data_IF_425639844166
#
_entry.id   IF_425639844166
#
_cell.length_a   1.000
_cell.length_b   1.000
_cell.length_c   1.000
_cell.angle_alpha   90.00
_cell.angle_beta   90.00
_cell.angle_gamma   90.00
#
_symmetry.space_group_name_H-M   'P 1'
#
loop_
_entity.id
_entity.type
_entity.pdbx_description
1 polymer ?
#
# COMPACT_ATOMS: atom_id res chain seq x y z
N UNK A 1 -19.50 9.49 16.59
CA UNK A 1 -19.38 11.07 16.30
C UNK A 1 -17.32 10.33 16.13
N UNK A 2 -17.00 10.06 14.96
CA UNK A 2 -15.90 9.65 15.43
C UNK A 2 -15.15 9.46 13.66
N UNK A 3 -15.93 10.28 12.65
CA UNK A 3 -15.15 10.63 11.41
C UNK A 3 -14.31 11.60 11.08
N UNK A 4 -14.12 12.55 12.11
CA UNK A 4 -13.16 13.82 11.93
C UNK A 4 -11.96 13.16 12.66
N UNK A 5 -11.42 12.63 13.18
CA UNK A 5 -10.01 11.26 13.31
C UNK A 5 -9.67 11.05 12.37
N UNK A 6 -10.79 10.13 11.82
CA UNK A 6 -9.76 9.13 10.67
C UNK A 6 -9.98 10.50 9.15
N UNK A 7 -10.55 11.22 9.04
CA UNK A 7 -10.28 11.99 8.05
C UNK A 7 -9.44 13.07 7.99
N UNK A 8 -8.75 13.13 9.14
CA UNK A 8 -7.98 13.97 9.67
C UNK A 8 -6.45 13.24 9.28
N UNK A 9 -6.37 12.09 9.61
CA UNK A 9 -5.45 11.32 9.67
C UNK A 9 -5.43 10.74 8.34
N UNK A 10 -5.80 10.84 7.47
CA UNK A 10 -6.57 10.31 6.02
C UNK A 10 -5.87 11.78 5.26
N UNK A 11 -5.85 12.64 5.64
CA UNK A 11 -5.87 13.90 4.09
C UNK A 11 -5.32 14.88 4.71
N UNK A 12 -5.24 15.45 6.23
CA UNK A 12 -4.17 16.87 6.38
C UNK A 12 -2.96 16.63 5.84
N UNK A 13 -2.18 17.86 5.79
CA UNK A 13 -0.82 17.52 5.59
C UNK A 13 -0.20 17.05 7.35
N UNK A 14 0.86 16.33 6.39
CA UNK A 14 1.89 15.96 7.66
C UNK A 14 3.02 16.95 7.52
N UNK A 15 3.67 17.20 8.47
CA UNK A 15 5.19 17.77 8.46
C UNK A 15 5.97 16.66 8.41
N UNK A 16 6.10 15.71 9.26
CA UNK A 16 7.07 14.86 9.57
C UNK A 16 6.58 13.34 9.87
N UNK A 17 6.97 12.29 8.85
CA UNK A 17 7.04 12.39 7.96
C UNK A 17 6.34 13.24 6.95
N UNK A 18 6.32 13.38 5.65
CA UNK A 18 5.84 14.19 4.32
C UNK A 18 5.37 12.98 4.26
N UNK A 19 3.89 13.01 4.06
CA UNK A 19 3.28 11.46 3.76
C UNK A 19 1.90 12.15 2.91
N UNK A 20 1.47 12.11 1.60
CA UNK A 20 0.50 12.23 0.50
C UNK A 20 -0.96 11.59 1.38
N UNK A 21 -1.66 12.61 1.44
CA UNK A 21 -2.96 12.34 1.56
C UNK A 21 -3.20 11.02 0.57
N UNK A 22 -4.47 9.95 1.95
CA UNK A 22 -4.91 9.01 0.82
C UNK A 22 -5.90 9.56 -0.40
N UNK A 23 -6.43 8.62 -1.20
CA UNK A 23 -7.24 9.01 -2.34
C UNK A 23 -9.16 9.38 -1.29
N UNK A 24 -9.59 10.17 -1.55
CA UNK A 24 -10.75 10.80 -0.87
C UNK A 24 -11.75 9.38 -0.90
N UNK A 25 -12.13 8.76 -1.96
CA UNK A 25 -12.66 7.64 -1.77
C UNK A 25 -12.33 6.19 -0.58
N UNK A 26 -11.20 6.04 -0.52
CA UNK A 26 -10.72 5.28 0.67
C UNK A 26 -10.69 5.67 1.69
N UNK A 27 -10.01 7.24 2.14
CA UNK A 27 -10.23 7.88 3.64
C UNK A 27 -12.04 7.77 4.20
N UNK A 28 -13.34 7.89 2.87
CA UNK A 28 -14.56 7.36 3.35
C UNK A 28 -14.79 6.68 3.36
N UNK A 29 -14.23 5.52 2.81
CA UNK A 29 -14.34 4.22 3.31
C UNK A 29 -13.71 3.58 4.55
N UNK A 30 -12.52 4.20 5.05
CA UNK A 30 -12.02 4.27 6.01
C UNK A 30 -12.96 4.85 7.20
N UNK A 31 -13.31 5.84 7.15
CA UNK A 31 -14.24 6.33 8.05
C UNK A 31 -15.55 5.79 8.40
N UNK A 32 -16.15 5.07 7.51
CA UNK A 32 -17.36 4.80 7.17
C UNK A 32 -17.64 2.83 7.99
N UNK A 33 -16.03 2.81 8.05
CA UNK A 33 -15.92 1.45 9.19
C UNK A 33 -15.55 1.73 9.76
N UNK A 34 -14.93 3.24 10.16
CA UNK A 34 -14.67 3.21 12.40
C UNK A 34 -13.17 2.71 12.19
N UNK A 35 -12.60 3.06 10.91
CA UNK A 35 -10.89 2.13 10.97
C UNK A 35 -10.25 3.09 12.30
N UNK A 36 -9.82 2.00 13.11
CA UNK A 36 -8.71 2.59 13.67
C UNK A 36 -7.34 3.52 13.39
N UNK A 37 -7.22 4.73 14.21
CA UNK A 37 -6.15 5.31 13.66
C UNK A 37 -5.17 4.66 13.50
N UNK A 38 -4.56 4.04 14.20
CA UNK A 38 -3.46 3.25 13.51
C UNK A 38 -3.22 2.79 12.30
N UNK A 39 -4.36 2.23 11.94
CA UNK A 39 -4.79 1.54 10.48
C UNK A 39 -4.83 2.61 9.47
N UNK A 40 -5.31 3.37 9.83
CA UNK A 40 -5.21 5.04 8.96
C UNK A 40 -3.90 5.12 8.52
N UNK A 41 -3.31 5.43 9.91
CA UNK A 41 -2.00 5.72 9.81
C UNK A 41 -0.67 5.12 9.00
N UNK A 42 -1.29 3.86 9.22
CA UNK A 42 -0.24 2.62 8.15
C UNK A 42 -0.65 2.92 6.92
N UNK A 43 -1.51 2.50 6.21
CA UNK A 43 -2.47 2.38 4.96
C UNK A 43 -2.00 4.02 4.30
N UNK A 44 -1.72 5.29 5.43
CA UNK A 44 -0.99 6.40 4.60
C UNK A 44 0.49 6.14 4.27
N UNK A 45 0.95 5.95 5.10
CA UNK A 45 2.35 5.26 4.90
C UNK A 45 2.79 4.63 4.02
N UNK A 46 2.00 3.73 4.19
CA UNK A 46 2.26 2.72 2.79
C UNK A 46 1.85 2.92 0.94
N UNK A 47 -0.08 3.97 1.18
CA UNK A 47 0.29 5.03 -0.05
C UNK A 47 1.31 6.01 -0.55
N UNK A 48 1.75 6.37 0.32
CA UNK A 48 2.89 7.34 0.51
C UNK A 48 4.25 6.44 -0.69
N UNK A 49 4.54 5.57 -0.27
CA UNK A 49 5.64 4.42 -0.76
C UNK A 49 4.93 4.34 -2.25
N UNK A 50 3.88 3.36 -2.06
CA UNK A 50 2.99 3.42 -3.59
C UNK A 50 3.29 4.09 -4.80
N UNK A 51 2.69 5.75 -4.06
CA UNK A 51 2.88 6.85 -4.98
C UNK A 51 4.36 6.66 -5.34
N UNK A 52 5.43 6.78 -4.41
CA UNK A 52 6.15 7.05 -4.93
C UNK A 52 7.52 5.83 -6.10
N UNK A 53 6.67 4.78 -5.81
CA UNK A 53 7.08 3.69 -6.40
C UNK A 53 6.47 3.71 -7.88
N UNK A 54 5.11 4.36 -8.39
CA UNK A 54 4.53 4.61 -9.57
C UNK A 54 5.01 5.93 -10.05
N UNK A 55 5.37 6.92 -9.14
CA UNK A 55 6.16 7.92 -10.09
C UNK A 55 7.39 7.07 -10.89
N UNK A 56 8.19 6.92 -9.93
CA UNK A 56 9.25 5.94 -10.90
C UNK A 56 8.89 5.01 -11.68
N UNK A 57 8.32 4.56 -11.42
CA UNK A 57 7.63 3.81 -13.21
C UNK A 57 7.31 4.73 -14.05
N UNK A 58 6.44 5.32 -13.56
CA UNK A 58 6.30 6.16 -15.15
C UNK A 58 7.10 6.92 -15.32
N UNK A 59 8.04 7.87 -15.22
CA UNK A 59 8.97 8.56 -15.48
C UNK A 59 9.70 7.20 -15.99
N UNK A 60 10.21 6.65 -15.81
CA UNK A 60 11.24 5.56 -15.85
C UNK A 60 10.74 4.65 -17.49
N UNK A 61 9.29 4.79 -16.98
CA UNK A 61 8.72 3.21 -18.28
C UNK A 61 7.40 3.78 -18.73
N UNK A 62 6.77 4.92 -18.97
CA UNK A 62 5.76 6.05 -19.63
C UNK A 62 5.34 5.06 -20.23
N UNK A 63 5.72 3.90 -21.07
CA UNK A 63 4.54 3.14 -22.41
C UNK A 63 4.48 1.95 -21.45
N UNK A 64 4.55 1.36 -20.26
CA UNK A 64 4.49 0.29 -19.52
C UNK A 64 2.92 0.49 -19.42
N UNK A 65 1.59 -0.11 -19.50
CA UNK A 65 0.73 -0.15 -19.17
C UNK A 65 0.44 -0.60 -17.99
N UNK A 66 0.08 0.47 -16.85
CA UNK A 66 -0.65 -0.56 -15.47
C UNK A 66 -1.48 0.97 -15.14
N UNK A 67 -2.57 0.90 -13.79
CA UNK A 67 -3.64 1.65 -13.47
C UNK A 67 -2.94 1.95 -12.67
N UNK A 68 -2.06 3.14 -12.08
CA UNK A 68 -2.07 4.08 -11.38
C UNK A 68 -3.14 3.96 -10.26
N UNK A 69 -4.11 4.33 -10.76
CA UNK A 69 -5.18 4.69 -9.77
C UNK A 69 -5.68 3.57 -9.24
N UNK A 70 -5.49 2.26 -9.43
CA UNK A 70 -5.83 1.19 -9.01
C UNK A 70 -4.38 1.03 -7.98
N UNK A 71 -3.37 0.86 -7.95
CA UNK A 71 -2.08 0.87 -7.32
C UNK A 71 -2.58 1.76 -6.03
N UNK A 72 -2.74 2.50 -6.04
CA UNK A 72 -2.72 4.14 -5.22
C UNK A 72 -3.94 3.65 -4.34
N UNK A 73 -4.88 3.43 -5.02
CA UNK A 73 -6.40 2.84 -3.88
C UNK A 73 -6.20 1.23 -3.31
N UNK A 74 -5.66 0.33 -4.05
CA UNK A 74 -4.94 -0.51 -3.35
C UNK A 74 -4.36 -0.76 -1.87
N UNK A 75 -3.07 0.19 -2.64
CA UNK A 75 -1.91 0.53 -1.59
C UNK A 75 -2.86 0.93 -0.11
N UNK A 76 -3.88 1.89 -0.33
CA UNK A 76 -4.57 2.46 0.55
C UNK A 76 -5.82 1.48 1.63
N UNK A 77 -6.16 0.74 1.17
CA UNK A 77 -7.05 -0.32 1.35
C UNK A 77 -6.69 -1.75 1.63
N UNK A 78 -5.31 -1.94 1.37
CA UNK A 78 -5.25 -3.73 1.67
C UNK A 78 -5.43 -4.31 2.71
N UNK A 79 -5.06 -3.35 3.89
CA UNK A 79 -5.40 -4.23 5.36
C UNK A 79 -6.79 -3.92 5.73
N UNK A 80 -6.87 -2.98 4.58
CA UNK A 80 -8.90 -2.54 5.88
C UNK A 80 -9.84 -3.70 6.38
N UNK A 81 -9.45 -5.08 5.80
CA UNK A 81 -9.83 -5.85 6.93
C UNK A 81 -9.84 -5.72 7.95
N UNK A 82 -8.31 -5.40 8.94
CA UNK A 82 -8.13 -5.10 10.21
C UNK A 82 -9.15 -3.86 11.04
N UNK A 83 -10.11 -3.59 10.12
CA UNK A 83 -11.41 -2.64 11.03
C UNK A 83 -11.78 -4.03 11.85
N UNK A 84 -12.09 -5.37 10.82
CA UNK A 84 -12.59 -5.82 12.17
C UNK A 84 -12.09 -6.94 12.73
N UNK A 85 -11.00 -7.58 12.33
CA UNK A 85 -9.74 -7.93 12.93
C UNK A 85 -8.93 -7.19 12.91
N UNK A 86 -9.15 -6.20 14.31
CA UNK A 86 -8.25 -5.34 14.98
C UNK A 86 -6.97 -6.08 15.85
N UNK A 87 -7.10 -7.19 16.11
CA UNK A 87 -5.91 -7.52 16.91
C UNK A 87 -5.07 -7.98 15.65
N UNK A 88 -5.16 -7.94 14.71
CA UNK A 88 -3.78 -8.54 13.71
C UNK A 88 -3.03 -7.15 13.09
N UNK A 89 -3.91 -5.63 13.78
CA UNK A 89 -2.49 -4.55 13.50
C UNK A 89 -1.19 -4.64 14.40
N UNK A 90 -1.46 -5.68 15.73
CA UNK A 90 0.04 -5.40 16.45
C UNK A 90 0.56 -7.28 16.79
N UNK A 91 -0.65 -8.31 16.12
CA UNK A 91 -0.63 -9.32 16.40
C UNK A 91 -0.08 -10.13 14.99
N UNK A 92 0.47 -11.33 15.24
CA UNK A 92 0.17 -11.93 14.06
C UNK A 92 -0.96 -12.51 13.26
N UNK A 93 -1.54 -12.87 11.68
CA UNK A 93 -3.10 -13.17 11.22
C UNK A 93 -2.94 -12.52 9.73
N UNK A 94 -3.95 -13.06 9.47
CA UNK A 94 -3.99 -13.18 7.74
C UNK A 94 -5.77 -12.93 7.44
N UNK A 95 -6.56 -13.09 8.80
CA UNK A 95 -7.68 -13.02 8.71
C UNK A 95 -8.62 -11.50 7.84
N UNK A 96 -8.23 -10.60 7.94
CA UNK A 96 -8.12 -9.26 7.26
C UNK A 96 -8.08 -9.44 6.01
N UNK A 97 -7.31 -10.73 5.18
CA UNK A 97 -7.55 -10.59 3.89
C UNK A 97 -8.31 -10.87 3.28
N UNK A 98 -9.36 -12.03 3.45
CA UNK A 98 -10.74 -12.05 3.06
C UNK A 98 -11.50 -11.09 3.34
N UNK A 99 -11.45 -10.93 4.41
CA UNK A 99 -12.64 -9.80 5.46
C UNK A 99 -12.62 -8.65 4.83
N UNK A 100 -11.24 -7.87 4.58
CA UNK A 100 -11.12 -6.66 3.82
C UNK A 100 -11.58 -7.06 2.05
N UNK A 101 -11.32 -7.62 1.11
CA UNK A 101 -11.76 -7.89 -0.01
C UNK A 101 -13.53 -8.01 0.38
N UNK A 102 -14.17 -8.92 0.92
CA UNK A 102 -15.79 -8.51 1.02
C UNK A 102 -16.01 -7.53 1.79
N UNK A 103 -15.40 -6.88 2.51
CA UNK A 103 -15.75 -5.27 2.71
C UNK A 103 -15.77 -4.73 1.53
N UNK A 104 -14.79 -4.67 0.99
CA UNK A 104 -14.57 -3.47 -0.34
C UNK A 104 -15.64 -3.76 -1.14
N UNK A 105 -16.05 -5.60 -1.52
CA UNK A 105 -16.75 -5.48 -2.26
C UNK A 105 -18.65 -4.88 -1.47
N UNK A 106 -19.03 -5.19 -0.03
CA UNK A 106 -19.85 -4.90 0.11
C UNK A 106 -19.91 -3.39 0.38
N UNK A 107 -19.22 -2.62 0.20
CA UNK A 107 -18.59 -0.90 0.19
C UNK A 107 -19.68 -0.48 -1.59
N UNK A 108 -19.49 -1.77 -2.60
CA UNK A 108 -19.75 -1.65 -4.19
C UNK A 108 -18.14 -0.90 -4.53
N UNK A 109 -17.29 -1.53 -4.10
CA UNK A 109 -15.42 -1.38 -4.65
C UNK A 109 -15.83 -2.97 -5.71
N UNK A 110 -15.20 -2.31 -7.24
CA UNK A 110 -15.41 -3.45 -8.11
C UNK A 110 -14.30 -4.35 -7.37
N UNK A 111 -14.48 -5.74 -7.68
CA UNK A 111 -13.80 -6.61 -7.66
C UNK A 111 -12.39 -6.63 -8.07
N UNK A 112 -12.20 -5.78 -9.03
CA UNK A 112 -10.67 -5.58 -9.48
C UNK A 112 -10.27 -4.71 -8.70
N UNK A 113 -10.39 -3.62 -8.24
CA UNK A 113 -9.76 -2.76 -6.78
C UNK A 113 -10.34 -3.89 -5.75
N UNK A 114 -10.70 -4.46 -5.42
CA UNK A 114 -11.19 -5.16 -3.82
C UNK A 114 -10.20 -6.17 -3.78
N UNK A 115 -9.43 -6.73 -4.88
CA UNK A 115 -8.37 -8.05 -4.61
C UNK A 115 -7.29 -7.80 -3.84
N UNK A 116 -7.00 -6.48 -4.08
CA UNK A 116 -5.72 -5.80 -3.30
C UNK A 116 -5.64 -6.16 -1.64
N UNK A 117 -6.73 -6.10 -1.43
CA UNK A 117 -6.96 -6.60 0.21
C UNK A 117 -6.34 -8.03 0.60
N UNK A 118 -6.62 -8.87 -0.29
CA UNK A 118 -6.27 -10.27 -0.55
C UNK A 118 -5.33 -10.59 -1.22
N UNK A 119 -4.71 -9.96 -2.35
CA UNK A 119 -3.57 -10.84 -3.06
C UNK A 119 -2.08 -9.87 -2.33
N UNK A 120 -2.08 -8.55 -1.23
CA UNK A 120 -0.87 -8.13 -0.77
C UNK A 120 0.21 -9.14 -0.19
N UNK A 121 0.42 -10.12 0.54
CA UNK A 121 0.44 -11.23 0.92
C UNK A 121 0.69 -12.39 0.28
N UNK A 122 0.00 -12.44 -1.06
CA UNK A 122 0.57 -13.95 -2.15
C UNK A 122 0.70 -13.32 -3.31
N UNK A 123 1.80 -12.56 -3.80
CA UNK A 123 2.81 -11.79 -4.74
C UNK A 123 2.67 -12.82 -5.63
N UNK A 124 3.19 -13.87 -5.20
CA UNK A 124 3.48 -15.19 -6.22
C UNK A 124 2.17 -16.17 -6.83
N UNK A 125 1.18 -15.43 -6.27
CA UNK A 125 -0.12 -16.62 -7.05
C UNK A 125 0.22 -16.21 -8.19
N UNK A 126 -0.73 -17.41 -8.94
CA UNK A 126 -0.78 -16.98 -10.40
C UNK A 126 -1.92 -15.98 -10.60
N UNK A 127 -1.77 -15.25 -11.85
CA UNK A 127 -2.50 -14.30 -12.13
C UNK A 127 -2.29 -12.62 -11.31
N UNK A 128 -1.54 -13.06 -10.44
CA UNK A 128 -0.76 -11.50 -10.08
C UNK A 128 -0.83 -10.91 -11.00
N UNK A 129 -0.80 -9.50 -10.73
CA UNK A 129 -0.86 -8.59 -11.93
C UNK A 129 0.44 -7.70 -11.61
N UNK A 130 1.10 -6.68 -12.14
CA UNK A 130 1.79 -5.64 -11.73
C UNK A 130 1.55 -5.12 -11.09
N UNK A 131 0.34 -4.33 -10.87
CA UNK A 131 -0.44 -3.34 -9.81
C UNK A 131 -0.59 -4.12 -8.48
N UNK A 132 -0.37 -5.55 -8.30
CA UNK A 132 -0.43 -6.79 -7.29
C UNK A 132 1.10 -6.14 -6.64
N UNK A 133 1.41 -6.65 -7.48
CA UNK A 133 3.41 -6.62 -6.89
C UNK A 133 3.85 -5.40 -6.61
N UNK A 134 3.47 -4.02 -7.29
CA UNK A 134 3.52 -3.34 -6.49
C UNK A 134 2.52 -2.34 -5.47
N UNK A 135 1.53 -2.74 -5.05
CA UNK A 135 1.21 -2.48 -4.06
C UNK A 135 2.02 -4.07 -2.78
N UNK A 136 1.96 -5.22 -3.12
CA UNK A 136 2.85 -5.53 -1.99
C UNK A 136 4.37 -5.16 -1.93
N UNK A 137 4.91 -4.53 -2.60
CA UNK A 137 6.20 -4.07 -2.52
C UNK A 137 6.13 -2.85 -2.00
N UNK A 138 5.47 -1.89 -2.10
CA UNK A 138 4.92 -0.74 -1.08
C UNK A 138 4.89 -1.29 0.57
N UNK A 139 4.02 -2.61 0.56
CA UNK A 139 3.67 -2.72 2.19
C UNK A 139 4.82 -3.27 2.28
N UNK A 140 5.91 -3.96 2.18
CA UNK A 140 6.64 -4.25 2.64
C UNK A 140 8.07 -2.99 2.85
N UNK A 141 8.83 -2.04 1.82
CA UNK A 141 9.23 -1.45 1.61
C UNK A 141 9.06 -0.16 2.54
N UNK A 142 7.96 -0.33 3.10
CA UNK A 142 7.84 1.19 3.49
C UNK A 142 8.23 1.35 5.51
N UNK A 143 8.29 0.17 5.52
CA UNK A 143 9.11 -0.37 6.99
C UNK A 143 10.68 -0.47 6.23
N UNK A 144 11.28 -0.83 5.63
CA UNK A 144 12.79 -0.88 5.05
C UNK A 144 12.53 -2.55 4.91
N UNK A 145 11.52 -3.42 4.56
CA UNK A 145 11.70 -4.21 4.52
C UNK A 145 11.92 -5.09 3.19
N UNK A 146 13.39 -5.46 2.72
CA UNK A 146 13.78 -5.75 1.60
C UNK A 146 12.99 -7.91 1.54
N UNK A 147 12.69 -7.74 0.32
CA UNK A 147 11.82 -9.24 0.05
C UNK A 147 12.42 -9.46 -1.59
N UNK A 148 13.79 -10.19 -1.58
CA UNK A 148 14.53 -10.36 -3.30
C UNK A 148 13.44 -11.24 -3.75
N UNK A 149 12.70 -12.05 -3.57
CA UNK A 149 12.01 -12.61 -4.36
C UNK A 149 10.98 -12.14 -5.31
N UNK A 150 10.14 -10.77 -4.26
CA UNK A 150 9.26 -9.95 -4.58
C UNK A 150 9.90 -8.63 -5.94
N UNK A 151 10.90 -8.28 -5.28
CA UNK A 151 11.69 -7.76 -6.29
C UNK A 151 12.05 -8.11 -7.58
N UNK A 152 12.69 -9.35 -7.91
CA UNK A 152 13.20 -10.22 -8.61
C UNK A 152 11.72 -10.42 -9.62
N UNK A 153 10.14 -9.92 -9.30
CA UNK A 153 9.51 -10.65 -9.85
C UNK A 153 8.63 -8.98 -10.51
N UNK A 154 9.05 -7.68 -9.59
CA UNK A 154 8.70 -6.40 -10.06
C UNK A 154 9.72 -5.97 -11.51
N UNK A 155 11.53 -6.80 -10.92
CA UNK A 155 12.37 -6.46 -12.29
C UNK A 155 11.83 -6.82 -13.59
N UNK A 156 11.44 -8.19 -13.64
CA UNK A 156 11.27 -9.25 -14.30
C UNK A 156 10.23 -8.33 -14.92
N UNK A 157 8.97 -7.96 -14.43
CA UNK A 157 7.77 -7.40 -15.28
C UNK A 157 8.27 -5.98 -15.97
N UNK A 158 9.00 -5.24 -15.35
CA UNK A 158 9.62 -4.10 -15.93
C UNK A 158 10.69 -4.12 -16.90
N UNK A 159 11.45 -5.60 -16.81
CA UNK A 159 12.77 -5.90 -17.77
C UNK A 159 11.43 -6.53 -19.48
N UNK A 160 10.50 -6.97 -19.06
CA UNK A 160 10.00 -7.39 -19.94
C UNK A 160 8.68 -6.46 -20.91
N UNK A 161 8.12 -5.44 -20.29
CA UNK A 161 7.55 -4.29 -20.34
C UNK A 161 8.26 -3.32 -21.25
N UNK A 162 9.52 -3.11 -20.65
CA UNK A 162 10.47 -1.82 -20.89
C UNK A 162 11.61 -2.44 -22.02
N UNK A 163 12.46 -1.52 -22.24
CA UNK A 163 13.13 -1.88 -23.61
C UNK A 163 14.71 -1.74 -22.81
N UNK A 164 14.73 -2.06 -21.38
CA UNK A 164 15.49 -1.93 -20.90
C UNK A 164 16.19 -3.36 -20.55
N UNK A 165 17.54 -3.74 -19.94
CA UNK A 165 18.13 -5.02 -19.60
C UNK A 165 17.79 -5.18 -17.98
N UNK A 166 17.28 -6.52 -17.85
CA UNK A 166 17.23 -6.97 -16.21
C UNK A 166 18.34 -6.42 -14.91
N UNK A 167 19.10 -6.53 -15.60
CA UNK A 167 20.33 -5.66 -14.54
C UNK A 167 20.19 -4.67 -14.25
N UNK A 168 19.88 -3.69 -15.43
CA UNK A 168 19.18 -1.93 -15.24
C UNK A 168 18.29 -2.04 -14.13
N UNK A 169 17.20 -2.59 -14.59
CA UNK A 169 15.88 -2.94 -13.85
C UNK A 169 15.92 -2.90 -12.22
N UNK A 170 17.41 -3.41 -11.89
CA UNK A 170 17.89 -4.25 -10.50
C UNK A 170 18.58 -3.20 -10.10
N UNK A 171 19.69 -2.20 -10.85
CA UNK A 171 19.87 -1.38 -10.09
C UNK A 171 19.19 -0.18 -9.84
N UNK A 172 18.34 0.44 -10.37
CA UNK A 172 17.17 1.30 -10.89
C UNK A 172 16.07 0.90 -9.90
N UNK A 173 15.61 -0.06 -9.52
CA UNK A 173 15.02 -0.45 -8.73
C UNK A 173 15.72 -0.58 -6.79
N UNK A 174 17.03 -1.12 -6.55
CA UNK A 174 17.49 -1.30 -5.75
C UNK A 174 17.45 0.08 -5.24
N UNK A 175 17.99 1.24 -5.77
CA UNK A 175 18.60 2.56 -5.48
C UNK A 175 17.23 3.29 -4.88
N UNK A 176 15.77 3.31 -5.78
CA UNK A 176 14.64 3.70 -5.37
C UNK A 176 14.28 3.14 -3.98
N UNK A 177 14.28 1.66 -3.78
CA UNK A 177 14.02 0.95 -2.79
C UNK A 177 14.80 1.40 -1.24
N UNK A 178 16.43 1.86 -1.61
CA UNK A 178 17.19 2.05 -0.83
C UNK A 178 16.73 3.61 0.20
N UNK A 179 16.59 4.64 -1.19
CA UNK A 179 16.24 5.91 -0.82
C UNK A 179 14.97 5.57 -0.37
N UNK A 180 13.65 4.95 -0.58
CA UNK A 180 12.31 4.86 0.33
C UNK A 180 12.35 4.21 1.76
N UNK A 181 13.76 3.29 1.78
CA UNK A 181 13.68 2.87 3.19
C UNK A 181 14.42 3.67 3.92
N UNK A 182 15.27 4.62 3.86
CA UNK A 182 16.17 5.79 4.44
C UNK A 182 15.01 6.45 5.53
N UNK A 183 13.71 6.65 4.85
CA UNK A 183 12.50 7.10 5.54
C UNK A 183 11.73 6.24 6.35
N UNK A 184 11.98 5.08 6.53
CA UNK A 184 11.24 4.22 7.23
C UNK A 184 10.95 4.03 8.65
N UNK A 185 12.09 4.73 9.50
CA UNK A 185 12.09 5.03 11.09
C UNK A 185 11.04 6.18 10.86
N UNK A 186 11.08 6.92 10.24
CA UNK A 186 10.00 8.46 10.46
C UNK A 186 8.31 7.76 10.30
N UNK A 187 7.88 7.00 9.15
CA UNK A 187 6.92 5.97 8.74
C UNK A 187 6.31 5.55 10.15
N UNK A 188 7.87 4.53 10.51
CA UNK A 188 7.22 3.50 11.72
C UNK A 188 6.96 4.55 12.92
N UNK A 189 7.61 5.54 13.46
CA UNK A 189 7.36 6.33 14.37
C UNK A 189 5.74 6.94 14.47
N UNK A 190 5.67 7.64 13.09
CA UNK A 190 4.19 8.38 12.82
C UNK A 190 3.35 7.06 13.04
N UNK A 191 3.22 5.91 12.61
CA UNK A 191 2.65 5.01 13.02
C UNK A 191 2.01 4.83 14.40
N UNK A 192 3.14 4.74 14.73
CA UNK A 192 2.99 4.22 16.08
C UNK A 192 2.45 5.29 17.18
N UNK A 193 2.40 6.46 17.02
CA UNK A 193 1.71 7.63 17.63
C UNK A 193 0.09 7.44 17.55
N UNK A 194 -0.28 6.68 17.20
CA UNK A 194 -1.99 6.35 16.51
C UNK A 194 -2.44 5.06 17.55
N UNK A 195 -3.66 5.30 18.19
CA UNK A 195 -3.87 4.08 19.34
C UNK A 195 -4.19 2.90 18.04
N UNK A 196 -4.41 1.74 18.58
CA UNK A 196 -4.93 0.65 17.96
C UNK A 196 -6.45 0.11 17.89
N UNK A 197 -7.20 0.96 18.85
CA UNK A 197 -8.26 1.57 19.53
C UNK A 197 -9.23 2.82 18.75
N UNK A 198 -10.68 2.50 18.05
CA UNK A 198 -11.23 3.63 17.67
C UNK A 198 -11.98 3.98 19.14
N UNK A 199 -11.53 5.65 19.63
CA UNK A 199 -11.74 6.32 20.90
C UNK A 199 -13.45 6.76 20.32
#
# INVERSE_FOLDING_TARGET
MTTAPVMSIALADTDRPPLRPLPRRAAELLAALDAPPRLVAHLRAVHDVAAQLVDRVERDQPSLPFDRGAVLFGAATHDIGKTRHVGELSGPGSAHEEAGRELLLAHGVSAELARFAATHGSWAAPGARFEDLLVSLADKIWKNKRVPELEDLVVDALARAGGRARWEEFMALDETLTRIGDGAGERLAYQMFFPVTAG
#
